data_IF_430286702044
#
_entry.id   IF_430286702044
#
_cell.length_a   1.000
_cell.length_b   1.000
_cell.length_c   1.000
_cell.angle_alpha   90.00
_cell.angle_beta   90.00
_cell.angle_gamma   90.00
#
_symmetry.space_group_name_H-M   'P 1'
#
loop_
_entity.id
_entity.type
_entity.pdbx_description
1 polymer ?
#
# COMPACT_ATOMS: atom_id res chain seq x y z
N UNK A 1 77.96 51.46 -5.52
CA UNK A 1 77.32 50.65 -4.16
C UNK A 1 76.28 49.91 -5.11
N UNK A 2 76.15 48.64 -4.94
CA UNK A 2 74.70 48.24 -4.82
C UNK A 2 74.41 47.31 -6.18
N UNK A 3 74.61 45.69 -6.10
CA UNK A 3 73.57 44.96 -6.30
C UNK A 3 72.48 45.03 -7.65
N UNK A 4 71.59 44.37 -8.22
CA UNK A 4 71.65 42.62 -8.69
C UNK A 4 71.20 42.48 -10.51
N UNK A 5 71.89 40.85 -10.46
CA UNK A 5 71.15 39.67 -10.41
C UNK A 5 69.39 39.99 -10.70
N UNK A 6 69.15 39.42 -12.03
CA UNK A 6 69.00 38.18 -12.32
C UNK A 6 67.96 37.70 -13.34
N UNK A 7 68.13 36.66 -15.05
CA UNK A 7 68.50 35.45 -14.28
C UNK A 7 66.73 35.65 -15.07
N UNK A 8 66.72 34.46 -16.48
CA UNK A 8 66.26 33.54 -17.42
C UNK A 8 65.14 34.07 -17.51
N UNK A 9 64.82 33.44 -19.03
CA UNK A 9 64.39 32.42 -20.08
C UNK A 9 63.51 31.59 -19.99
N UNK A 10 62.41 31.61 -21.20
CA UNK A 10 62.16 30.39 -21.43
C UNK A 10 60.40 30.43 -21.48
N UNK A 11 59.88 31.36 -22.28
CA UNK A 11 58.42 30.82 -22.13
C UNK A 11 58.45 29.61 -23.65
N UNK A 12 58.22 28.56 -23.37
CA UNK A 12 58.02 27.05 -23.43
C UNK A 12 56.68 26.18 -23.21
N UNK A 13 55.66 26.72 -24.30
CA UNK A 13 54.56 26.48 -24.38
C UNK A 13 53.77 24.81 -23.82
N UNK A 14 54.50 24.48 -22.68
CA UNK A 14 54.04 22.75 -22.30
C UNK A 14 52.77 22.52 -21.38
N UNK A 15 52.64 23.56 -20.82
CA UNK A 15 51.97 23.60 -19.62
C UNK A 15 50.13 23.76 -20.17
N UNK A 16 49.58 24.34 -20.54
CA UNK A 16 48.44 24.66 -21.25
C UNK A 16 47.66 23.17 -21.81
N UNK A 17 48.26 22.54 -22.53
CA UNK A 17 48.07 21.29 -22.95
C UNK A 17 47.65 19.74 -21.85
N UNK A 18 48.32 20.22 -20.93
CA UNK A 18 48.33 18.92 -19.82
C UNK A 18 46.90 19.06 -19.14
N UNK A 19 46.53 20.65 -18.65
CA UNK A 19 45.65 20.71 -17.63
C UNK A 19 44.34 19.92 -18.70
N UNK A 20 44.21 20.76 -20.17
CA UNK A 20 42.86 20.09 -20.41
C UNK A 20 42.54 18.68 -20.87
N UNK A 21 43.99 17.90 -21.05
CA UNK A 21 43.90 16.16 -20.87
C UNK A 21 43.71 15.88 -18.86
N UNK A 22 44.17 16.17 -18.28
CA UNK A 22 43.86 15.85 -17.05
C UNK A 22 42.45 16.26 -16.53
N UNK A 23 41.98 17.15 -16.70
CA UNK A 23 40.35 17.87 -16.96
C UNK A 23 38.95 16.94 -17.64
N UNK A 24 39.97 16.23 -18.80
CA UNK A 24 38.70 15.63 -19.55
C UNK A 24 39.12 14.14 -18.83
N UNK A 25 40.10 13.79 -18.85
CA UNK A 25 40.30 12.26 -17.98
C UNK A 25 39.45 12.40 -16.49
N UNK A 26 39.76 13.21 -15.89
CA UNK A 26 38.81 13.02 -14.63
C UNK A 26 37.44 13.30 -14.66
N UNK A 27 37.02 14.11 -15.66
CA UNK A 27 35.61 14.04 -16.10
C UNK A 27 35.21 12.98 -16.55
N UNK A 28 35.43 12.25 -17.19
CA UNK A 28 35.35 11.01 -17.90
C UNK A 28 35.45 9.86 -16.64
N UNK A 29 36.05 9.50 -15.88
CA UNK A 29 35.98 8.95 -15.10
C UNK A 29 35.02 9.30 -13.53
N UNK A 30 34.64 10.23 -13.84
CA UNK A 30 33.60 10.68 -12.74
C UNK A 30 32.10 10.29 -13.17
N UNK A 31 32.38 10.70 -14.84
CA UNK A 31 30.68 10.12 -15.60
C UNK A 31 31.02 8.67 -15.55
N UNK A 32 31.52 7.98 -15.57
CA UNK A 32 32.21 6.43 -15.54
C UNK A 32 31.49 5.78 -14.40
N UNK A 33 31.72 6.29 -13.04
CA UNK A 33 31.54 6.24 -11.87
C UNK A 33 29.86 6.27 -11.63
N UNK A 34 29.57 7.48 -12.08
CA UNK A 34 27.79 7.15 -12.00
C UNK A 34 26.98 6.38 -12.88
N UNK A 35 27.19 5.43 -14.31
CA UNK A 35 26.88 4.63 -14.63
C UNK A 35 26.41 3.33 -13.69
N UNK A 36 26.79 3.29 -13.11
CA UNK A 36 26.89 1.85 -12.30
C UNK A 36 25.22 1.97 -11.35
N UNK A 37 24.32 3.14 -11.03
CA UNK A 37 23.39 3.27 -10.51
C UNK A 37 22.77 2.87 -11.55
N UNK A 38 22.57 1.87 -12.43
CA UNK A 38 21.14 1.32 -13.10
C UNK A 38 20.07 1.07 -12.27
N UNK A 39 19.16 1.57 -12.25
CA UNK A 39 17.90 0.99 -11.32
C UNK A 39 17.79 -0.29 -12.34
N UNK A 40 18.04 -1.84 -11.29
CA UNK A 40 17.39 -2.93 -11.53
C UNK A 40 15.72 -2.90 -11.62
N UNK A 41 15.07 -3.01 -12.91
CA UNK A 41 14.03 -3.48 -13.25
C UNK A 41 13.66 -4.41 -12.38
N UNK A 42 13.46 -4.39 -11.06
CA UNK A 42 12.85 -5.10 -9.98
C UNK A 42 11.69 -6.27 -10.98
N UNK A 43 11.29 -7.38 -11.36
CA UNK A 43 10.21 -7.99 -12.22
C UNK A 43 9.10 -7.75 -10.91
N UNK A 44 8.45 -7.27 -11.44
CA UNK A 44 6.76 -6.76 -10.46
C UNK A 44 6.42 -8.40 -9.72
N UNK A 45 6.55 -8.88 -8.68
CA UNK A 45 6.00 -10.11 -8.01
C UNK A 45 4.38 -10.35 -8.96
N UNK A 46 4.48 -11.57 -9.34
CA UNK A 46 2.93 -11.72 -9.68
C UNK A 46 2.54 -12.47 -8.83
N UNK A 47 1.47 -11.73 -8.46
CA UNK A 47 0.23 -12.05 -7.64
C UNK A 47 -0.37 -13.06 -7.81
N UNK A 48 -0.26 -14.01 -6.83
CA UNK A 48 -0.94 -15.26 -6.95
C UNK A 48 -2.22 -15.10 -6.37
N UNK A 49 -3.56 -14.76 -6.29
CA UNK A 49 -4.56 -15.13 -5.70
C UNK A 49 -5.23 -16.39 -5.17
N UNK A 50 -5.27 -16.81 -3.56
CA UNK A 50 -5.74 -17.95 -3.02
C UNK A 50 -6.89 -18.37 -3.93
N UNK A 51 -6.74 -19.21 -4.32
CA UNK A 51 -7.93 -20.11 -5.21
C UNK A 51 -9.63 -20.17 -4.50
N UNK A 52 -10.24 -19.98 -4.89
CA UNK A 52 -12.21 -19.97 -3.57
C UNK A 52 -11.94 -21.46 -3.44
N UNK A 53 -12.49 -21.60 -2.00
CA UNK A 53 -12.65 -22.60 -1.46
C UNK A 53 -14.24 -22.58 -1.18
N UNK A 54 -14.98 -23.68 -1.44
CA UNK A 54 -16.40 -24.26 -0.35
C UNK A 54 -16.01 -24.17 0.92
N UNK A 55 -17.13 -23.03 1.53
CA UNK A 55 -17.32 -23.42 3.52
C UNK A 55 -18.18 -24.29 3.32
N UNK A 56 -18.30 -25.32 3.73
CA UNK A 56 -19.53 -26.35 4.15
C UNK A 56 -19.94 -26.02 5.35
N UNK A 57 -21.41 -26.05 4.69
CA UNK A 57 -22.29 -25.50 5.85
C UNK A 57 -22.56 -26.97 7.10
N UNK A 58 -22.04 -25.92 8.35
CA UNK A 58 -22.38 -26.99 9.41
C UNK A 58 -23.52 -27.65 9.91
N UNK A 59 -24.30 -26.56 9.60
CA UNK A 59 -26.18 -26.74 9.79
C UNK A 59 -26.66 -26.00 10.99
N UNK A 60 -25.55 -25.29 12.01
CA UNK A 60 -25.68 -24.44 13.30
C UNK A 60 -25.49 -22.96 12.60
N UNK A 61 -26.81 -22.66 12.81
CA UNK A 61 -26.89 -21.03 12.54
C UNK A 61 -27.88 -20.51 13.68
N UNK A 62 -27.54 -19.19 13.80
CA UNK A 62 -27.80 -17.89 14.68
C UNK A 62 -28.36 -16.71 13.88
N UNK A 63 -29.36 -16.92 13.82
CA UNK A 63 -29.84 -15.63 13.04
C UNK A 63 -30.71 -14.75 14.10
N UNK A 64 -30.97 -13.37 13.77
CA UNK A 64 -31.32 -12.29 14.12
C UNK A 64 -31.36 -11.05 13.49
N UNK A 65 -32.56 -10.06 13.37
CA UNK A 65 -32.72 -8.81 13.24
C UNK A 65 -31.40 -8.30 13.84
N UNK A 66 -30.82 -7.14 13.27
CA UNK A 66 -29.73 -6.09 13.71
C UNK A 66 -30.11 -5.52 14.65
N UNK A 67 -29.35 -4.88 16.10
CA UNK A 67 -29.80 -3.80 16.73
C UNK A 67 -28.57 -3.09 16.68
N UNK A 68 -29.10 -1.78 16.82
CA UNK A 68 -28.02 -0.41 16.62
C UNK A 68 -26.91 -0.87 17.94
N UNK A 69 -25.62 -0.83 17.85
CA UNK A 69 -24.53 -0.78 18.97
C UNK A 69 -24.50 -1.97 19.36
N UNK A 70 -24.98 -3.14 19.30
CA UNK A 70 -24.94 -4.25 19.54
C UNK A 70 -23.50 -4.74 19.09
N UNK A 71 -22.50 -5.43 19.69
CA UNK A 71 -21.19 -5.57 19.89
C UNK A 71 -21.44 -6.76 18.89
N UNK A 72 -20.34 -7.08 17.60
CA UNK A 72 -20.50 -8.66 16.90
C UNK A 72 -18.73 -8.95 16.87
N UNK A 73 -17.97 -9.93 17.15
CA UNK A 73 -17.06 -10.81 16.46
C UNK A 73 -17.09 -11.94 15.56
N UNK A 74 -16.04 -11.94 14.56
CA UNK A 74 -15.58 -12.77 14.32
C UNK A 74 -14.09 -13.48 14.05
N UNK A 75 -13.41 -14.27 14.82
CA UNK A 75 -12.99 -14.89 15.24
C UNK A 75 -12.07 -16.32 14.90
N UNK A 76 -10.67 -16.32 14.54
CA UNK A 76 -10.15 -17.22 14.10
C UNK A 76 -8.60 -17.55 14.91
N UNK A 77 -7.99 -18.30 14.28
CA UNK A 77 -6.30 -18.63 15.29
C UNK A 77 -5.76 -17.93 15.51
N UNK A 78 -5.39 -16.80 14.50
CA UNK A 78 -4.63 -16.03 13.92
C UNK A 78 -5.09 -14.53 13.95
N UNK A 79 -6.52 -14.43 13.29
CA UNK A 79 -7.35 -13.11 12.83
C UNK A 79 -8.29 -13.18 13.52
N UNK A 80 -9.20 -12.06 13.62
CA UNK A 80 -10.43 -11.34 13.89
C UNK A 80 -10.97 -10.57 13.14
N UNK A 81 -12.48 -10.11 13.01
CA UNK A 81 -12.98 -9.10 12.83
C UNK A 81 -14.00 -9.08 14.02
N UNK A 82 -14.13 -7.82 14.54
CA UNK A 82 -14.66 -6.87 15.34
C UNK A 82 -15.58 -5.62 15.08
N UNK A 83 -16.13 -5.32 16.07
CA UNK A 83 -17.06 -4.03 15.17
C UNK A 83 -18.31 -4.16 16.27
N UNK A 84 -19.30 -2.82 15.80
CA UNK A 84 -20.84 -2.94 16.36
C UNK A 84 -21.39 -2.86 15.33
N UNK A 85 -22.57 -3.30 15.70
CA UNK A 85 -23.62 -3.12 14.25
C UNK A 85 -24.15 -1.77 13.80
N UNK A 86 -24.50 -1.31 12.79
CA UNK A 86 -24.43 0.13 12.46
C UNK A 86 -23.30 0.76 12.74
N UNK A 87 -22.11 0.24 13.05
CA UNK A 87 -20.69 1.11 12.77
C UNK A 87 -19.84 0.98 11.78
N UNK A 88 -18.66 1.56 12.34
CA UNK A 88 -17.32 0.61 11.22
C UNK A 88 -16.98 -0.62 12.07
N UNK A 89 -16.42 -0.99 11.45
CA UNK A 89 -15.66 -2.29 11.84
C UNK A 89 -14.21 -2.29 11.61
N UNK A 90 -13.28 -3.36 12.20
CA UNK A 90 -11.92 -3.18 12.50
C UNK A 90 -11.92 -5.24 11.90
N UNK A 91 -10.35 -4.99 11.34
CA UNK A 91 -9.64 -6.37 11.16
C UNK A 91 -8.50 -6.56 11.36
N UNK A 92 -8.22 -7.63 11.83
CA UNK A 92 -6.78 -8.05 12.17
C UNK A 92 -6.01 -9.47 12.21
N UNK A 93 -5.14 -9.38 11.71
CA UNK A 93 -4.30 -10.71 11.56
C UNK A 93 -3.19 -10.38 12.25
N UNK A 94 -2.60 -11.38 13.53
CA UNK A 94 -2.21 -10.91 14.44
C UNK A 94 -0.17 -10.93 13.94
N UNK A 95 0.20 -9.94 13.88
CA UNK A 95 0.14 -8.71 14.89
C UNK A 95 -0.34 -7.49 14.19
N UNK A 96 -0.72 -7.25 12.58
CA UNK A 96 -1.44 -6.36 11.86
C UNK A 96 -2.23 -6.22 11.75
N UNK A 97 -3.14 -5.09 11.97
CA UNK A 97 -4.39 -4.53 11.41
C UNK A 97 -4.50 -4.19 10.65
N UNK A 98 -5.54 -5.38 9.66
CA UNK A 98 -5.62 -5.20 8.33
C UNK A 98 -6.48 -3.21 8.11
N UNK A 99 -7.49 -3.97 8.80
CA UNK A 99 -8.59 -2.74 8.32
C UNK A 99 -8.92 -1.85 9.83
N UNK A 100 -8.99 -0.58 9.69
CA UNK A 100 -9.36 0.58 10.61
C UNK A 100 -10.73 0.96 10.41
N UNK A 101 -11.18 1.33 10.89
CA UNK A 101 -12.42 2.74 10.93
C UNK A 101 -13.16 1.44 9.45
N UNK A 102 -13.59 0.68 9.40
CA UNK A 102 -14.29 0.19 7.91
C UNK A 102 -15.38 0.59 7.64
N UNK A 103 -15.94 0.57 6.95
CA UNK A 103 -16.81 1.87 6.03
C UNK A 103 -17.17 0.96 4.49
N UNK A 104 -18.73 0.63 4.97
CA UNK A 104 -19.02 0.04 3.46
C UNK A 104 -20.01 1.22 3.13
N UNK A 105 -20.31 1.38 1.48
CA UNK A 105 -21.14 1.96 0.95
C UNK A 105 -21.76 1.62 -0.35
N UNK A 106 -23.14 1.48 -0.87
CA UNK A 106 -23.56 0.95 -1.50
C UNK A 106 -23.83 2.16 -3.01
N UNK A 107 -23.61 1.61 -3.86
CA UNK A 107 -23.94 3.11 -4.74
C UNK A 107 -24.61 2.70 -6.22
N UNK A 108 -25.80 2.61 -6.85
CA UNK A 108 -26.71 2.58 -7.57
C UNK A 108 -26.22 3.19 -8.87
N UNK A 109 -25.67 2.53 -10.25
CA UNK A 109 -26.05 2.84 -11.23
C UNK A 109 -26.65 3.87 -11.99
N UNK A 110 -26.98 5.61 -12.38
CA UNK A 110 -27.58 6.23 -12.64
C UNK A 110 -28.43 6.95 -11.45
N UNK A 111 -27.50 6.58 -10.14
CA UNK A 111 -28.42 7.83 -8.85
C UNK A 111 -27.62 8.14 -8.03
N UNK A 112 -27.51 9.69 -7.81
CA UNK A 112 -26.51 10.20 -7.59
C UNK A 112 -26.12 10.07 -6.01
N UNK A 113 -27.04 9.49 -5.10
CA UNK A 113 -26.73 9.28 -3.50
C UNK A 113 -25.92 7.84 -3.45
N UNK A 114 -25.02 7.86 -2.73
CA UNK A 114 -24.69 6.61 -1.75
C UNK A 114 -25.39 6.40 -0.76
N UNK A 115 -25.56 5.11 -0.75
CA UNK A 115 -26.32 4.55 1.08
C UNK A 115 -25.36 3.51 1.76
N UNK A 116 -25.24 4.78 2.94
CA UNK A 116 -23.92 3.88 3.69
C UNK A 116 -24.79 2.48 4.16
N UNK A 117 -23.64 1.47 4.60
CA UNK A 117 -24.44 -0.06 4.71
C UNK A 117 -24.54 -0.01 5.85
N UNK A 118 -24.05 1.10 6.92
CA UNK A 118 -24.29 1.53 8.52
C UNK A 118 -26.07 1.43 8.64
N UNK A 119 -26.48 2.68 7.56
CA UNK A 119 -28.12 2.58 7.13
C UNK A 119 -28.79 1.51 7.27
N UNK A 120 -28.07 0.44 6.39
CA UNK A 120 -29.39 -0.40 5.82
C UNK A 120 -29.33 -1.89 5.76
N UNK A 121 -28.30 -2.12 7.09
CA UNK A 121 -28.18 -3.76 7.59
C UNK A 121 -29.22 -3.91 8.61
N UNK A 122 -30.08 -5.21 8.27
CA UNK A 122 -30.85 -5.43 8.67
C UNK A 122 -31.35 -7.08 9.12
N UNK A 123 -29.96 -7.80 9.10
CA UNK A 123 -29.68 -9.18 9.22
C UNK A 123 -28.89 -9.81 9.62
N UNK A 124 -28.20 -10.34 10.63
CA UNK A 124 -27.03 -10.62 11.36
C UNK A 124 -27.35 -12.24 11.14
N UNK A 125 -26.54 -13.09 10.46
CA UNK A 125 -26.76 -14.76 10.43
C UNK A 125 -25.57 -15.59 10.40
N UNK A 126 -25.46 -15.88 11.83
CA UNK A 126 -23.68 -15.99 12.29
C UNK A 126 -23.80 -17.98 12.24
N UNK A 127 -22.90 -18.39 11.40
CA UNK A 127 -22.53 -19.80 11.86
C UNK A 127 -21.01 -19.74 12.00
N UNK A 128 -20.63 -20.90 12.50
CA UNK A 128 -19.24 -21.14 12.23
C UNK A 128 -18.39 -21.08 11.68
N UNK A 129 -18.19 -21.23 10.18
CA UNK A 129 -17.68 -21.01 8.92
C UNK A 129 -17.85 -19.84 8.54
N UNK A 130 -19.38 -18.60 9.02
CA UNK A 130 -18.98 -17.58 8.15
C UNK A 130 -19.71 -16.45 9.51
N UNK A 131 -19.80 -15.57 9.35
CA UNK A 131 -21.47 -14.40 9.87
C UNK A 131 -21.17 -13.59 8.36
N UNK A 132 -22.70 -13.75 8.55
CA UNK A 132 -23.13 -12.57 6.97
C UNK A 132 -24.11 -11.63 7.61
N UNK A 133 -23.75 -10.19 6.77
CA UNK A 133 -24.67 -9.09 7.05
C UNK A 133 -25.41 -8.92 5.81
N UNK A 134 -26.98 -9.14 6.38
CA UNK A 134 -27.92 -8.44 4.88
C UNK A 134 -28.50 -6.92 5.27
N UNK A 135 -28.47 -6.00 3.78
CA UNK A 135 -28.35 -4.62 3.77
C UNK A 135 -29.35 -5.08 2.72
N UNK A 136 -30.63 -4.19 3.26
CA UNK A 136 -32.01 -4.06 2.67
C UNK A 136 -32.36 -2.50 2.25
N UNK A 137 -32.60 -1.97 1.23
CA UNK A 137 -33.14 -0.99 0.58
C UNK A 137 -34.19 -1.25 -0.30
N UNK A 138 -34.95 -0.22 -0.77
CA UNK A 138 -36.09 -0.23 -1.26
C UNK A 138 -36.09 -0.36 -3.15
N UNK A 139 -34.45 -0.34 -3.76
CA UNK A 139 -34.03 -0.62 -4.51
C UNK A 139 -33.20 -1.69 -4.85
N UNK A 140 -32.62 -2.78 -3.44
CA UNK A 140 -31.50 -3.62 -3.50
C UNK A 140 -31.57 -4.61 -2.55
N UNK A 141 -30.81 -5.83 -1.91
CA UNK A 141 -31.13 -6.15 -1.11
C UNK A 141 -29.97 -7.35 -1.48
N UNK A 142 -28.71 -6.76 -0.20
CA UNK A 142 -26.93 -7.54 -0.43
C UNK A 142 -26.56 -8.65 0.74
#
# INVERSE_FOLDING_TARGET
MRQSNGYFRGLRGDHIVKGWVYQGLVICSILLLSSQFAPTAQAQPKIVFTPKFTLRQSGLELERRTQAGTFFDVVGHKSGVFGYEHRALESWVYPMKLLDDFQLSFRIEGYPLEFRAADLAVLINARPEATTFTYSHAAFTV
#
